data_IF_462222847898
#
_entry.id   IF_462222847898
#
_cell.length_a   1.000
_cell.length_b   1.000
_cell.length_c   1.000
_cell.angle_alpha   90.00
_cell.angle_beta   90.00
_cell.angle_gamma   90.00
#
_symmetry.space_group_name_H-M   'P 1'
#
loop_
_entity.id
_entity.type
_entity.pdbx_description
1 polymer ?
#
# COMPACT_ATOMS: atom_id res chain seq x y z
N UNK A 1 -5.55 2.15 -12.37
CA UNK A 1 -4.38 2.67 -12.76
C UNK A 1 -4.45 3.43 -11.31
N UNK A 2 -3.10 3.10 -10.66
CA UNK A 2 -2.79 2.99 -9.00
C UNK A 2 -3.47 4.37 -8.82
N UNK A 3 -4.13 4.50 -8.12
CA UNK A 3 -4.50 5.98 -7.00
C UNK A 3 -3.12 6.64 -6.32
N UNK A 4 -2.94 7.45 -7.10
CA UNK A 4 -1.20 8.32 -6.36
C UNK A 4 -1.44 8.86 -4.90
N UNK A 5 -2.75 8.72 -4.47
CA UNK A 5 -2.94 9.09 -3.27
C UNK A 5 -2.85 8.33 -2.43
N UNK A 6 -3.01 6.66 -2.68
CA UNK A 6 -2.98 5.86 -2.03
C UNK A 6 -1.71 5.51 -1.59
N UNK A 7 -0.86 5.43 -3.05
CA UNK A 7 0.88 5.05 -3.05
C UNK A 7 1.76 6.25 -2.33
N UNK A 8 1.10 7.41 -2.52
CA UNK A 8 1.58 8.54 -1.47
C UNK A 8 1.76 8.12 -0.17
N UNK A 9 0.39 7.77 0.55
CA UNK A 9 0.26 7.71 1.84
C UNK A 9 0.99 6.55 2.06
N UNK A 10 1.12 5.24 1.33
CA UNK A 10 2.00 4.07 1.56
C UNK A 10 3.70 4.65 1.50
N UNK A 11 3.95 5.35 0.74
CA UNK A 11 4.90 5.55 0.62
C UNK A 11 5.89 6.66 1.53
N UNK A 12 4.64 7.71 2.71
CA UNK A 12 5.55 8.07 3.58
C UNK A 12 5.63 7.12 4.60
N UNK A 13 4.85 5.99 4.78
CA UNK A 13 5.18 5.25 6.02
C UNK A 13 4.08 4.14 6.35
N UNK A 14 4.24 2.70 6.75
CA UNK A 14 3.39 1.88 6.88
C UNK A 14 2.68 2.00 8.51
N UNK A 15 3.17 3.21 9.66
CA UNK A 15 2.29 3.32 10.44
C UNK A 15 0.89 4.74 10.00
N UNK A 16 1.97 5.60 9.02
CA UNK A 16 0.58 6.34 8.45
C UNK A 16 -0.18 5.68 7.58
N UNK A 17 0.29 4.92 6.76
CA UNK A 17 -0.77 3.78 6.04
C UNK A 17 -1.75 3.20 7.12
N UNK A 18 -1.32 2.46 7.86
CA UNK A 18 -2.39 1.74 8.88
C UNK A 18 -3.15 2.76 9.60
N UNK A 19 -2.84 3.80 9.72
CA UNK A 19 -3.47 4.93 10.66
C UNK A 19 -4.48 5.26 9.31
N UNK A 20 -4.28 5.73 8.17
CA UNK A 20 -5.58 6.13 6.91
C UNK A 20 -6.44 5.03 7.05
N UNK A 21 -6.09 3.31 7.07
CA UNK A 21 -6.80 2.14 7.15
C UNK A 21 -7.75 2.11 8.28
N UNK A 22 -7.39 2.75 9.41
CA UNK A 22 -7.95 2.54 10.56
C UNK A 22 -9.45 3.31 10.22
N UNK A 23 -8.87 5.04 9.94
CA UNK A 23 -9.41 6.24 9.47
C UNK A 23 -10.44 5.65 8.26
N UNK A 24 -10.57 5.09 7.78
CA UNK A 24 -11.18 4.66 6.19
C UNK A 24 -11.37 3.31 5.70
N UNK A 25 -12.08 2.57 6.94
CA UNK A 25 -12.04 1.09 6.62
C UNK A 25 -13.01 0.10 5.30
N UNK A 26 -13.76 1.52 4.75
CA UNK A 26 -14.55 1.44 3.45
C UNK A 26 -14.23 1.48 2.43
N UNK A 27 -12.91 2.39 2.05
CA UNK A 27 -12.18 2.44 1.50
C UNK A 27 -11.34 1.47 0.61
N UNK A 28 -11.35 0.89 -0.30
CA UNK A 28 -10.73 -0.26 -1.39
C UNK A 28 -9.11 0.23 -1.84
N UNK A 29 -8.26 0.23 -1.06
CA UNK A 29 -6.86 1.11 -1.64
C UNK A 29 -6.68 0.68 -3.31
N UNK A 30 -6.51 1.30 -4.24
CA UNK A 30 -6.01 1.17 -5.47
C UNK A 30 -4.24 1.15 -5.60
N UNK A 31 -3.96 0.19 -5.45
CA UNK A 31 -2.06 0.14 -5.45
C UNK A 31 -2.08 -0.84 -7.17
N UNK A 32 -2.57 -1.06 -7.98
CA UNK A 32 -2.66 -1.79 -9.24
C UNK A 32 -1.45 -0.94 -10.05
N UNK A 33 -0.43 -1.84 -10.55
CA UNK A 33 0.75 -1.00 -11.21
C UNK A 33 1.72 -0.28 -10.14
N UNK A 34 1.57 -0.87 -9.14
CA UNK A 34 2.23 0.57 -8.38
C UNK A 34 3.66 -0.12 -8.33
N UNK A 35 5.01 0.75 -8.10
CA UNK A 35 6.56 0.39 -8.20
C UNK A 35 6.64 0.27 -6.57
N UNK A 36 6.43 -0.36 -5.41
CA UNK A 36 6.79 -0.71 -4.48
C UNK A 36 8.01 -1.50 -4.05
N UNK A 37 8.98 -2.17 -5.05
CA UNK A 37 10.40 -2.86 -5.24
C UNK A 37 11.29 -2.18 -3.68
N UNK A 38 11.53 -3.16 -3.14
CA UNK A 38 12.69 -3.23 -1.96
C UNK A 38 11.50 -2.28 -0.97
N UNK A 39 10.48 -2.04 -0.95
CA UNK A 39 9.89 -1.33 0.21
C UNK A 39 9.66 -2.06 1.52
N UNK A 40 9.70 -1.78 2.60
CA UNK A 40 9.14 -2.26 4.02
C UNK A 40 7.57 -1.86 4.19
N UNK A 41 7.27 -2.95 3.82
CA UNK A 41 5.87 -3.16 4.28
C UNK A 41 5.46 -4.13 5.34
N UNK A 42 5.77 -4.78 5.64
CA UNK A 42 6.61 -5.69 6.96
C UNK A 42 4.75 -5.72 7.88
N UNK A 43 4.56 -4.60 8.26
CA UNK A 43 3.26 -4.18 8.96
C UNK A 43 2.43 -3.04 8.42
N UNK A 44 2.40 -3.47 6.77
CA UNK A 44 0.95 -2.51 5.86
C UNK A 44 -0.34 -3.32 6.32
N UNK A 45 -1.27 -2.53 6.43
CA UNK A 45 -2.74 -3.26 6.38
C UNK A 45 -2.99 -3.37 4.79
N UNK A 46 -2.67 -4.06 4.05
CA UNK A 46 -2.79 -4.16 2.78
C UNK A 46 -4.37 -4.96 2.35
N UNK A 47 -5.20 -4.80 3.01
CA UNK A 47 -6.15 -5.92 3.18
C UNK A 47 -7.56 -5.11 2.44
N UNK A 48 -7.92 -5.85 1.42
CA UNK A 48 -8.74 -5.24 0.05
C UNK A 48 -8.01 -4.39 -1.03
N UNK A 49 -6.42 -4.17 -0.66
CA UNK A 49 -5.76 -3.36 -2.20
C UNK A 49 -6.15 -4.26 -3.06
N UNK A 50 -6.04 -3.65 -4.21
CA UNK A 50 -5.48 -3.80 -5.39
C UNK A 50 -4.14 -3.96 -5.85
N UNK A 51 -4.01 -4.53 -6.19
CA UNK A 51 -2.13 -4.79 -6.31
C UNK A 51 -1.92 -5.80 -7.55
N UNK A 52 -3.18 -5.36 -8.03
CA UNK A 52 -2.74 -6.14 -9.35
C UNK A 52 -1.48 -5.04 -10.47
N UNK A 53 -0.71 -6.36 -10.94
CA UNK A 53 0.50 -5.55 -11.64
C UNK A 53 1.69 -4.69 -10.93
N UNK A 54 1.65 -4.58 -9.12
CA UNK A 54 2.15 -3.93 -8.24
C UNK A 54 3.52 -4.94 -8.62
N UNK A 55 4.46 -4.26 -8.94
CA UNK A 55 6.41 -4.74 -8.63
C UNK A 55 6.40 -4.60 -7.14
N UNK A 56 6.84 -5.57 -6.52
CA UNK A 56 6.86 -5.89 -5.02
C UNK A 56 7.84 -6.33 -4.99
N UNK A 57 9.09 -6.33 -6.04
CA UNK A 57 10.51 -7.18 -5.93
C UNK A 57 11.17 -6.65 -4.81
N UNK A 58 11.59 -7.89 -4.32
CA UNK A 58 12.08 -7.35 -2.62
C UNK A 58 11.71 -6.58 -1.20
N UNK A 59 10.33 -6.39 -1.57
CA UNK A 59 9.29 -5.71 -1.11
C UNK A 59 9.85 -6.46 1.02
N UNK A 60 9.78 -5.80 1.34
CA UNK A 60 9.67 -6.83 2.89
C UNK A 60 8.37 -6.57 3.99
N UNK A 61 7.97 -7.81 4.03
CA UNK A 61 6.60 -8.49 4.00
C UNK A 61 6.24 -9.26 5.63
N UNK A 62 7.55 -9.13 6.34
CA UNK A 62 7.76 -9.52 7.55
C UNK A 62 6.85 -8.83 8.82
#
# INVERSE_FOLDING_TARGET
MADENHIAILKKGVDIWNKWRKEKPSIQPDLSGAVLREANLGRANLSGADLSGANLSGAVLR
#
